data_IF_305861851219
#
_entry.id   IF_305861851219
#
_cell.length_a   1.000
_cell.length_b   1.000
_cell.length_c   1.000
_cell.angle_alpha   90.00
_cell.angle_beta   90.00
_cell.angle_gamma   90.00
#
_symmetry.space_group_name_H-M   'P 1'
#
loop_
_entity.id
_entity.type
_entity.pdbx_description
1 polymer ?
#
# COMPACT_ATOMS: atom_id res chain seq x y z
N UNK A 1 13.12 -17.73 2.06
CA UNK A 1 12.59 -18.21 2.98
C UNK A 1 11.18 -18.46 1.81
N UNK A 2 10.33 -20.08 2.66
CA UNK A 2 9.13 -20.16 1.60
C UNK A 2 8.09 -19.50 1.80
N UNK A 3 7.58 -18.73 0.65
CA UNK A 3 6.39 -18.02 1.16
C UNK A 3 5.61 -18.59 2.03
N UNK A 4 4.77 -17.64 2.78
CA UNK A 4 3.20 -17.81 3.65
C UNK A 4 2.70 -18.38 2.87
N UNK A 5 1.69 -19.91 3.15
CA UNK A 5 1.09 -20.43 2.14
C UNK A 5 -0.27 -20.06 2.90
N UNK A 6 -1.65 -19.75 1.88
CA UNK A 6 -3.13 -19.04 2.08
C UNK A 6 -3.37 -20.73 3.30
N UNK A 7 -4.10 -20.23 4.55
CA UNK A 7 -4.69 -21.28 5.27
C UNK A 7 -5.51 -22.20 4.81
N UNK A 8 -6.37 -21.40 3.48
CA UNK A 8 -7.55 -22.49 2.70
C UNK A 8 -6.67 -23.13 2.38
N UNK A 9 -5.86 -23.32 1.83
CA UNK A 9 -4.95 -24.31 0.93
C UNK A 9 -4.35 -24.98 1.71
N UNK A 10 -3.77 -24.95 2.70
CA UNK A 10 -3.87 -25.67 4.02
C UNK A 10 -4.72 -26.88 4.50
N UNK A 11 -5.88 -26.41 4.73
CA UNK A 11 -6.77 -26.93 5.31
C UNK A 11 -7.39 -27.85 3.55
N UNK A 12 -7.56 -27.73 2.58
CA UNK A 12 -7.68 -28.41 1.67
C UNK A 12 -7.05 -29.36 1.27
N UNK A 13 -5.70 -29.35 1.76
CA UNK A 13 -4.67 -30.19 1.45
C UNK A 13 -3.74 -30.30 2.26
N UNK A 14 -4.18 -32.01 3.54
CA UNK A 14 -3.77 -31.83 4.96
C UNK A 14 -2.43 -32.59 4.59
N UNK A 15 -1.66 -33.60 3.55
CA UNK A 15 -0.58 -33.92 3.84
C UNK A 15 0.72 -32.93 3.13
N UNK A 16 0.11 -31.84 2.06
CA UNK A 16 1.16 -30.95 2.39
C UNK A 16 0.80 -29.57 3.50
N UNK A 17 0.27 -29.51 3.91
CA UNK A 17 0.00 -28.76 5.86
C UNK A 17 1.57 -30.07 6.33
N UNK A 18 1.44 -30.91 6.64
CA UNK A 18 2.13 -31.32 7.48
C UNK A 18 3.36 -31.54 6.78
N UNK A 19 3.88 -31.46 5.68
CA UNK A 19 5.21 -31.00 4.72
C UNK A 19 5.33 -29.72 4.93
N UNK A 20 4.46 -28.83 4.53
CA UNK A 20 5.10 -27.52 4.89
C UNK A 20 5.67 -27.03 6.42
N UNK A 21 4.98 -27.82 7.34
CA UNK A 21 5.00 -27.66 9.04
C UNK A 21 6.45 -28.57 8.99
N UNK A 22 6.70 -29.73 8.64
CA UNK A 22 8.25 -30.36 8.74
C UNK A 22 9.21 -29.94 7.98
N UNK A 23 9.09 -29.19 6.71
CA UNK A 23 10.15 -28.52 6.31
C UNK A 23 10.60 -27.14 7.02
N UNK A 24 9.38 -26.56 7.77
CA UNK A 24 9.39 -24.99 8.04
C UNK A 24 10.13 -25.37 9.69
N UNK A 25 9.65 -26.56 10.45
CA UNK A 25 10.18 -26.34 12.14
C UNK A 25 11.01 -27.66 11.79
N UNK A 26 11.31 -28.56 10.84
CA UNK A 26 12.32 -29.54 11.31
C UNK A 26 13.54 -29.24 10.26
N UNK A 27 13.54 -29.08 9.26
CA UNK A 27 14.19 -29.37 7.86
C UNK A 27 15.13 -28.39 7.32
N UNK A 28 14.30 -26.86 7.70
CA UNK A 28 14.83 -25.63 6.98
C UNK A 28 14.67 -24.73 8.11
N UNK A 29 16.01 -23.97 8.38
CA UNK A 29 16.17 -22.51 8.89
C UNK A 29 15.18 -21.18 8.15
N UNK A 30 14.87 -20.25 8.32
CA UNK A 30 14.24 -18.90 8.36
C UNK A 30 15.43 -18.61 6.72
N UNK A 31 15.83 -18.57 7.22
CA UNK A 31 17.18 -18.55 5.47
C UNK A 31 17.35 -19.34 4.57
N UNK A 32 16.43 -20.60 4.81
CA UNK A 32 16.63 -21.42 3.57
C UNK A 32 17.56 -22.74 3.91
N UNK A 33 18.13 -22.71 4.68
CA UNK A 33 19.56 -23.65 5.02
C UNK A 33 18.79 -24.83 5.87
N UNK A 34 20.02 -25.76 5.82
CA UNK A 34 19.39 -27.25 6.24
C UNK A 34 19.98 -27.18 7.76
N UNK A 35 18.71 -27.26 8.64
CA UNK A 35 19.00 -27.80 9.98
C UNK A 35 19.82 -28.68 10.41
N UNK A 36 20.19 -29.88 9.22
CA UNK A 36 21.76 -30.82 9.69
C UNK A 36 22.50 -30.74 9.97
N UNK A 37 23.24 -30.30 11.15
CA UNK A 37 24.54 -29.39 11.95
C UNK A 37 25.70 -30.30 10.95
N UNK A 38 25.30 -31.33 10.30
CA UNK A 38 27.26 -31.81 9.95
C UNK A 38 27.32 -31.33 8.56
N UNK A 39 25.70 -31.20 7.93
CA UNK A 39 25.62 -30.49 6.57
C UNK A 39 26.10 -29.18 6.62
N UNK A 40 25.70 -28.69 7.58
CA UNK A 40 25.94 -27.02 7.91
C UNK A 40 26.74 -26.72 8.59
N UNK A 41 27.76 -27.67 9.07
CA UNK A 41 29.26 -26.96 9.51
C UNK A 41 29.93 -27.28 8.62
N UNK A 42 29.56 -28.59 7.55
CA UNK A 42 30.71 -28.09 5.91
C UNK A 42 30.39 -26.65 5.13
N UNK A 43 29.62 -26.55 5.20
CA UNK A 43 28.75 -25.55 4.15
C UNK A 43 29.93 -23.94 4.73
N UNK A 44 29.63 -24.13 6.66
CA UNK A 44 30.34 -22.76 6.82
C UNK A 44 31.53 -23.27 6.83
N UNK A 45 32.31 -24.33 7.02
CA UNK A 45 33.75 -24.50 6.79
C UNK A 45 34.29 -23.99 4.99
N UNK A 46 33.57 -24.74 3.96
CA UNK A 46 33.19 -23.83 2.54
C UNK A 46 32.91 -22.29 2.59
N UNK A 47 32.25 -21.84 3.34
CA UNK A 47 31.84 -20.22 2.78
C UNK A 47 33.26 -19.47 3.89
N UNK A 48 33.95 -19.81 4.81
CA UNK A 48 35.42 -19.99 5.30
C UNK A 48 36.05 -18.88 4.17
N UNK A 49 36.22 -21.05 3.79
CA UNK A 49 37.35 -21.07 3.00
C UNK A 49 37.41 -19.81 1.84
N UNK A 50 36.08 -20.16 1.17
CA UNK A 50 35.53 -19.24 -0.40
C UNK A 50 35.68 -17.80 0.31
N UNK A 51 35.48 -17.10 1.42
CA UNK A 51 36.08 -15.57 2.28
C UNK A 51 37.07 -15.59 1.87
N UNK A 52 37.49 -16.32 2.79
CA UNK A 52 39.21 -15.99 2.55
C UNK A 52 39.77 -15.92 1.68
N UNK A 53 39.07 -17.11 0.90
CA UNK A 53 39.95 -16.65 -0.86
C UNK A 53 39.29 -15.81 -1.59
N UNK A 54 37.99 -15.22 -1.31
CA UNK A 54 37.66 -14.09 -2.56
C UNK A 54 38.65 -12.36 -1.56
N UNK A 55 38.96 -12.93 -0.18
CA UNK A 55 39.34 -11.57 0.66
C UNK A 55 40.88 -11.42 0.03
N UNK A 56 41.30 -12.25 -0.38
CA UNK A 56 42.88 -12.62 -0.47
C UNK A 56 42.68 -11.87 -2.60
N UNK A 57 42.18 -12.83 -3.23
CA UNK A 57 41.87 -12.29 -4.72
C UNK A 57 41.54 -10.87 -4.85
N UNK A 58 40.68 -10.21 -3.82
CA UNK A 58 40.64 -8.90 -4.16
C UNK A 58 41.61 -8.17 -3.77
N UNK A 59 42.28 -8.49 -2.51
CA UNK A 59 43.56 -7.56 -1.62
C UNK A 59 44.62 -7.42 -2.97
N UNK A 60 44.64 -8.63 -3.61
CA UNK A 60 45.62 -8.89 -4.60
C UNK A 60 45.30 -7.89 -5.54
N UNK A 61 43.83 -8.22 -6.21
CA UNK A 61 43.15 -7.00 -7.52
C UNK A 61 43.11 -6.11 -7.32
N UNK A 62 43.03 -5.59 -6.20
CA UNK A 62 43.06 -3.97 -5.60
C UNK A 62 44.24 -3.61 -6.00
N UNK A 63 45.41 -4.30 -5.23
CA UNK A 63 46.79 -4.15 -5.08
C UNK A 63 47.34 -3.53 -6.60
N UNK A 64 47.32 -4.73 -7.75
CA UNK A 64 47.56 -4.54 -9.11
C UNK A 64 47.21 -3.11 -9.51
N UNK A 65 45.53 -3.21 -9.74
CA UNK A 65 45.37 -2.06 -10.22
C UNK A 65 45.34 -1.10 -9.48
N UNK A 66 45.59 -0.43 -8.64
CA UNK A 66 46.08 0.67 -7.94
C UNK A 66 47.59 1.01 -8.63
N UNK A 67 48.39 0.05 -8.81
CA UNK A 67 49.80 0.21 -9.41
C UNK A 67 50.27 0.37 -10.68
N UNK A 68 49.00 -0.02 -11.60
CA UNK A 68 49.01 -0.13 -12.91
C UNK A 68 48.13 1.12 -13.12
N UNK A 69 47.31 2.12 -12.42
CA UNK A 69 46.72 3.50 -12.42
C UNK A 69 47.93 4.17 -11.77
N UNK A 70 49.31 3.84 -11.06
CA UNK A 70 49.92 4.95 -10.18
C UNK A 70 50.91 5.60 -11.13
N UNK A 71 51.25 5.58 -12.00
CA UNK A 71 52.18 6.26 -13.23
C UNK A 71 51.00 7.51 -13.42
N UNK A 72 50.18 7.07 -13.56
CA UNK A 72 49.09 8.16 -14.35
C UNK A 72 48.73 9.07 -13.43
N UNK A 73 48.34 8.80 -11.97
CA UNK A 73 47.29 9.39 -10.61
C UNK A 73 48.44 10.33 -9.94
N UNK A 74 49.75 9.53 -10.03
CA UNK A 74 50.34 10.18 -8.75
C UNK A 74 51.74 11.29 -9.04
N UNK A 75 51.33 12.25 -8.49
CA UNK A 75 52.47 13.56 -8.62
C UNK A 75 53.63 13.28 -7.98
N UNK A 76 53.30 12.41 -7.05
CA UNK A 76 54.97 12.31 -6.39
C UNK A 76 55.79 11.14 -6.82
N UNK A 77 55.44 10.16 -7.68
CA UNK A 77 56.49 9.33 -7.98
C UNK A 77 57.58 9.98 -9.35
N UNK A 78 58.66 9.35 -9.21
CA UNK A 78 59.47 9.69 -10.14
C UNK A 78 59.44 9.09 -11.62
N UNK A 79 59.17 9.74 -12.86
CA UNK A 79 58.94 9.57 -13.82
C UNK A 79 59.89 8.83 -14.65
N UNK A 80 60.86 7.99 -13.81
CA UNK A 80 62.04 7.12 -14.55
C UNK A 80 61.24 6.04 -13.89
N UNK A 81 60.87 6.10 -12.82
CA UNK A 81 60.06 4.59 -12.38
C UNK A 81 58.52 4.51 -13.10
N UNK A 82 58.20 5.46 -13.66
CA UNK A 82 56.88 4.92 -14.59
C UNK A 82 57.06 3.49 -15.53
N UNK A 83 57.73 3.70 -16.51
CA UNK A 83 58.63 2.54 -17.16
C UNK A 83 58.21 1.26 -16.62
N UNK A 84 59.07 1.18 -15.33
CA UNK A 84 59.56 -0.45 -14.72
C UNK A 84 58.69 -0.73 -14.28
N UNK A 85 57.65 0.32 -13.47
CA UNK A 85 56.13 -0.31 -13.11
C UNK A 85 55.45 -0.66 -14.07
N UNK A 86 55.39 -0.16 -14.73
CA UNK A 86 54.11 -0.39 -15.96
C UNK A 86 54.29 -2.24 -16.40
N UNK A 87 55.76 -1.95 -17.12
CA UNK A 87 56.16 -3.32 -17.19
C UNK A 87 55.80 -4.59 -16.69
N UNK A 88 56.43 -4.36 -14.86
CA UNK A 88 56.19 -5.02 -13.54
C UNK A 88 54.68 -5.72 -13.83
N UNK A 89 53.61 -4.25 -13.58
CA UNK A 89 52.47 -4.66 -14.15
C UNK A 89 52.22 -5.72 -14.81
N UNK A 90 52.36 -5.20 -16.12
CA UNK A 90 51.65 -6.16 -17.06
C UNK A 90 52.34 -7.81 -17.04
N UNK A 91 53.66 -7.64 -16.70
CA UNK A 91 54.23 -9.37 -16.37
C UNK A 91 52.91 -9.83 -15.31
N UNK A 92 52.62 -9.26 -14.26
CA UNK A 92 52.31 -10.07 -13.17
C UNK A 92 50.67 -9.87 -13.36
N UNK A 93 50.10 -9.53 -14.27
CA UNK A 93 48.69 -9.78 -14.80
C UNK A 93 48.90 -10.78 -16.22
N UNK A 94 50.20 -10.83 -16.70
CA UNK A 94 50.14 -12.16 -17.64
C UNK A 94 51.10 -13.27 -16.84
N UNK A 95 51.77 -13.45 -15.55
CA UNK A 95 52.31 -14.26 -15.08
C UNK A 95 51.51 -16.04 -15.24
N UNK A 96 50.20 -15.71 -15.58
CA UNK A 96 49.21 -16.84 -16.21
C UNK A 96 49.65 -17.62 -17.19
N UNK A 97 50.27 -16.95 -17.89
CA UNK A 97 51.03 -17.59 -19.44
C UNK A 97 52.37 -17.37 -20.17
N UNK A 98 53.13 -17.01 -19.33
CA UNK A 98 54.65 -15.97 -20.03
C UNK A 98 55.50 -17.71 -19.94
N UNK A 99 56.46 -17.65 -20.88
CA UNK A 99 57.42 -18.89 -20.59
C UNK A 99 58.81 -18.03 -19.85
N UNK A 100 59.24 -18.91 -19.15
CA UNK A 100 61.04 -18.57 -18.25
C UNK A 100 61.56 -17.84 -19.06
N UNK A 101 62.01 -17.51 -20.12
CA UNK A 101 62.92 -16.91 -20.66
C UNK A 101 62.61 -15.40 -20.29
N UNK A 102 61.53 -14.78 -20.85
CA UNK A 102 61.19 -13.69 -20.51
C UNK A 102 61.58 -13.03 -19.15
N UNK A 103 61.64 -14.00 -17.86
CA UNK A 103 62.03 -13.61 -16.96
C UNK A 103 63.24 -13.02 -16.63
N UNK A 104 64.56 -13.65 -17.54
CA UNK A 104 66.23 -13.08 -17.58
C UNK A 104 66.26 -12.33 -17.99
N UNK A 105 65.12 -11.06 -18.48
CA UNK A 105 65.23 -10.18 -19.55
C UNK A 105 64.77 -8.98 -18.86
N UNK A 106 63.31 -9.29 -17.93
CA UNK A 106 63.04 -8.27 -16.48
C UNK A 106 63.59 -8.13 -15.40
N UNK A 107 65.15 -8.69 -15.33
CA UNK A 107 65.41 -8.71 -14.28
C UNK A 107 65.89 -7.48 -13.51
N UNK A 108 66.28 -7.10 -14.66
CA UNK A 108 66.90 -5.23 -14.46
C UNK A 108 65.93 -4.49 -14.04
N UNK A 109 64.39 -4.24 -14.31
CA UNK A 109 63.73 -3.44 -13.76
C UNK A 109 62.81 -4.20 -12.67
N UNK A 110 63.00 -5.44 -12.51
CA UNK A 110 62.51 -6.20 -10.72
C UNK A 110 63.38 -5.67 -9.92
N UNK A 111 64.95 -5.37 -10.16
CA UNK A 111 66.19 -4.84 -9.49
C UNK A 111 65.84 -3.65 -9.00
N UNK A 112 65.46 -2.71 -10.32
CA UNK A 112 64.99 -1.46 -9.78
C UNK A 112 63.91 -1.41 -9.20
N UNK A 113 62.89 -1.97 -9.29
CA UNK A 113 61.88 -1.80 -8.84
C UNK A 113 61.65 -2.25 -7.30
N UNK A 114 62.50 -3.20 -7.25
CA UNK A 114 62.54 -3.63 -5.82
C UNK A 114 63.64 -2.61 -4.50
N UNK A 115 64.35 -1.61 -5.50
CA UNK A 115 65.57 -0.99 -4.94
C UNK A 115 64.48 0.69 -4.76
N UNK A 116 63.32 0.62 -5.07
CA UNK A 116 62.40 1.94 -5.01
C UNK A 116 61.16 1.69 -4.15
N UNK A 117 61.18 0.36 -4.01
CA UNK A 117 60.01 -0.17 -2.91
C UNK A 117 59.01 0.52 -1.99
N UNK A 118 60.18 1.03 -0.75
CA UNK A 118 59.72 2.15 0.02
C UNK A 118 59.17 3.70 -0.46
N UNK A 119 59.39 3.88 -2.07
CA UNK A 119 58.78 5.37 -2.87
C UNK A 119 57.43 4.51 -3.27
N UNK A 120 57.34 3.47 -4.06
CA UNK A 120 56.41 3.00 -4.50
C UNK A 120 54.98 2.87 -3.21
N UNK A 121 55.60 2.03 -2.69
CA UNK A 121 54.60 2.02 -1.21
C UNK A 121 54.32 3.15 -0.14
N UNK A 122 54.81 4.23 -0.52
CA UNK A 122 54.20 5.30 0.08
C UNK A 122 53.39 6.19 -1.56
N UNK A 123 53.64 5.75 -1.89
CA UNK A 123 52.53 6.36 -3.09
C UNK A 123 51.56 5.79 -3.42
N UNK A 124 51.67 4.54 -3.75
CA UNK A 124 50.01 3.46 -3.44
C UNK A 124 49.66 3.83 -2.42
N UNK A 125 49.76 3.75 -1.28
CA UNK A 125 49.62 4.43 0.29
C UNK A 125 48.48 5.72 0.02
N UNK A 126 49.51 6.61 -0.23
CA UNK A 126 48.26 7.66 -0.37
C UNK A 126 46.96 7.61 -1.71
N UNK A 127 47.52 6.93 -2.37
CA UNK A 127 46.43 6.74 -3.60
C UNK A 127 45.40 6.37 -3.06
N UNK A 128 45.52 5.16 -2.15
CA UNK A 128 44.62 4.34 -1.38
C UNK A 128 43.95 4.86 -0.67
N UNK A 129 44.31 5.83 0.44
CA UNK A 129 43.90 6.84 1.08
C UNK A 129 42.87 7.52 0.03
N UNK A 130 43.71 8.52 -0.82
CA UNK A 130 42.67 9.45 -1.26
C UNK A 130 41.26 8.53 -2.01
N UNK A 131 41.18 7.17 -2.68
CA UNK A 131 40.39 6.57 -3.25
C UNK A 131 39.67 6.45 -2.02
N UNK A 132 40.36 5.71 -0.82
CA UNK A 132 38.86 5.80 0.50
C UNK A 132 38.40 6.73 0.65
N UNK A 133 38.71 8.15 0.61
CA UNK A 133 38.41 9.43 1.19
C UNK A 133 37.33 9.49 -0.22
N UNK A 134 37.59 9.27 -1.13
CA UNK A 134 36.38 9.60 -2.30
C UNK A 134 35.00 8.87 -2.14
N UNK A 135 35.60 6.96 -1.57
CA UNK A 135 34.43 6.00 -1.23
C UNK A 135 33.80 6.69 0.27
N UNK A 136 34.33 7.71 0.52
CA UNK A 136 33.53 8.64 1.92
C UNK A 136 32.53 9.32 1.24
N UNK A 137 32.77 9.91 0.45
CA UNK A 137 32.47 11.08 -0.23
C UNK A 137 31.24 10.41 -1.07
N UNK A 138 31.73 9.47 -1.74
CA UNK A 138 30.49 8.89 -2.31
C UNK A 138 28.92 7.93 -1.24
N UNK A 139 29.61 7.60 -0.34
CA UNK A 139 28.59 7.07 0.73
C UNK A 139 28.24 8.29 1.06
N UNK A 140 28.39 9.40 1.70
CA UNK A 140 27.12 10.31 2.38
C UNK A 140 28.19 11.87 1.89
N UNK A 141 27.23 12.58 0.69
CA UNK A 141 28.18 13.91 0.01
C UNK A 141 28.22 15.16 1.07
N UNK A 142 26.78 14.89 2.59
CA UNK A 142 27.34 16.37 3.16
C UNK A 142 27.66 15.43 4.82
N UNK A 143 28.03 14.74 4.70
CA UNK A 143 28.57 14.03 5.92
C UNK A 143 29.57 12.89 5.66
N UNK A 144 31.09 13.19 4.96
CA UNK A 144 31.34 12.20 4.56
C UNK A 144 32.15 10.97 6.10
N UNK A 145 31.89 9.86 5.92
CA UNK A 145 32.06 9.64 7.05
C UNK A 145 34.22 8.67 7.63
N UNK A 146 34.12 8.94 8.49
CA UNK A 146 35.64 8.35 8.81
C UNK A 146 36.18 6.24 7.96
N UNK A 147 37.15 6.73 7.48
CA UNK A 147 37.93 5.32 6.63
C UNK A 147 37.36 4.12 7.34
N UNK A 148 37.17 3.60 8.86
CA UNK A 148 36.96 2.79 9.58
C UNK A 148 35.83 2.39 9.55
N UNK A 149 34.36 3.44 9.76
CA UNK A 149 33.17 3.38 9.43
C UNK A 149 32.75 3.20 8.42
N UNK A 150 33.48 3.09 7.21
CA UNK A 150 32.99 2.73 5.81
C UNK A 150 32.62 1.33 5.56
N UNK A 151 33.56 0.85 6.44
CA UNK A 151 32.81 -1.05 6.18
C UNK A 151 31.13 -1.71 7.02
N UNK A 152 31.05 -1.04 8.17
CA UNK A 152 30.04 -0.97 9.29
C UNK A 152 28.91 -0.22 8.01
N UNK A 153 29.13 0.86 7.78
CA UNK A 153 27.93 1.49 6.57
C UNK A 153 27.80 0.86 5.55
N UNK A 154 29.09 0.21 4.70
CA UNK A 154 28.24 -0.82 3.49
C UNK A 154 28.04 -1.59 3.84
N UNK A 155 28.00 -2.73 4.69
CA UNK A 155 27.70 -3.77 5.72
C UNK A 155 25.75 -2.95 5.50
N UNK A 156 25.87 -1.41 6.64
CA UNK A 156 24.34 -1.59 6.79
C UNK A 156 23.55 -0.94 5.23
N UNK A 157 24.02 -0.72 4.10
CA UNK A 157 23.64 -0.32 3.41
C UNK A 157 23.10 -1.97 2.68
N UNK A 158 23.84 -2.61 2.43
CA UNK A 158 23.67 -3.98 1.86
C UNK A 158 22.69 -4.57 2.08
N UNK A 159 22.98 -4.38 3.72
CA UNK A 159 21.54 -5.52 4.67
C UNK A 159 20.54 -4.71 4.34
N UNK A 160 20.16 -3.34 4.37
CA UNK A 160 18.98 -2.64 3.85
C UNK A 160 18.36 -2.48 2.44
N UNK A 161 19.53 -3.23 1.65
CA UNK A 161 18.81 -3.39 0.24
C UNK A 161 19.18 -5.05 0.10
N UNK A 162 19.04 -5.84 0.33
CA UNK A 162 18.64 -7.26 0.17
C UNK A 162 18.14 -7.70 1.16
N UNK A 163 17.93 -7.08 2.40
CA UNK A 163 17.08 -8.16 3.12
C UNK A 163 16.28 -7.16 3.63
N UNK A 164 16.26 -6.23 4.03
CA UNK A 164 15.12 -5.17 4.77
C UNK A 164 14.20 -4.74 3.19
N UNK A 165 14.43 -3.90 2.14
CA UNK A 165 13.86 -3.47 1.35
C UNK A 165 12.70 -4.62 0.42
N UNK A 166 13.32 -5.98 0.25
CA UNK A 166 12.83 -6.94 -0.43
C UNK A 166 11.71 -7.51 0.18
N UNK A 167 11.73 -7.79 1.72
CA UNK A 167 10.80 -7.55 2.80
C UNK A 167 9.86 -7.10 3.15
N UNK A 168 9.72 -5.84 3.38
CA UNK A 168 9.10 -4.74 3.04
C UNK A 168 8.26 -4.63 2.15
N UNK A 169 8.73 -4.82 0.93
CA UNK A 169 7.96 -4.79 -0.47
C UNK A 169 7.43 -5.90 -0.46
N UNK A 170 7.45 -7.02 -0.39
CA UNK A 170 6.74 -8.46 -0.07
C UNK A 170 5.68 -8.13 1.39
N UNK A 171 5.73 -7.54 2.14
CA UNK A 171 4.49 -7.67 2.74
C UNK A 171 3.59 -6.15 2.60
N UNK A 172 4.20 -5.19 1.97
CA UNK A 172 2.99 -4.05 1.09
C UNK A 172 2.36 -5.49 -0.23
N UNK A 173 3.18 -5.76 -0.87
CA UNK A 173 2.44 -6.82 -1.88
C UNK A 173 1.18 -7.97 -1.44
N UNK A 174 1.70 -8.04 -0.30
CA UNK A 174 0.45 -9.18 0.57
C UNK A 174 -0.26 -8.50 0.89
N UNK A 175 -0.38 -6.88 1.62
CA UNK A 175 -0.76 -6.13 1.89
C UNK A 175 -2.15 -5.79 0.76
N UNK A 176 -1.54 -5.15 -0.47
CA UNK A 176 -2.44 -4.61 -1.24
C UNK A 176 -2.95 -5.48 -1.78
N UNK A 177 -2.57 -6.81 -1.88
CA UNK A 177 -3.62 -8.07 -2.54
C UNK A 177 -4.52 -8.38 -1.79
N UNK A 178 -4.20 -8.48 -0.37
CA UNK A 178 -5.68 -8.68 0.26
C UNK A 178 -7.01 -7.38 0.31
N UNK A 179 -6.20 -6.20 0.47
CA UNK A 179 -6.74 -4.82 0.34
C UNK A 179 -7.80 -4.80 -0.91
N UNK A 180 -7.33 -5.73 -2.16
CA UNK A 180 -8.21 -6.16 -3.32
C UNK A 180 -9.05 -7.05 -3.19
N UNK A 181 -8.06 -7.87 -2.41
CA UNK A 181 -9.75 -9.42 -2.21
C UNK A 181 -10.66 -8.38 -1.52
N UNK A 182 -10.73 -7.77 -0.24
CA UNK A 182 -11.66 -7.03 0.53
C UNK A 182 -12.72 -6.16 -0.68
N UNK A 183 -12.03 -5.18 -1.31
CA UNK A 183 -12.59 -4.51 -2.26
C UNK A 183 -13.42 -5.37 -3.24
N UNK A 184 -12.93 -6.31 -3.76
CA UNK A 184 -13.86 -7.48 -4.54
C UNK A 184 -14.90 -8.17 -3.45
N UNK A 185 -14.47 -7.97 -2.50
CA UNK A 185 -15.66 -9.10 -1.69
C UNK A 185 -16.52 -8.05 -1.77
N UNK A 186 -16.55 -6.66 -0.87
CA UNK A 186 -17.10 -5.70 -1.15
C UNK A 186 -17.94 -5.04 -2.05
N UNK A 187 -17.49 -5.10 -3.35
CA UNK A 187 -17.91 -4.76 -4.55
C UNK A 187 -19.11 -5.98 -5.08
N UNK A 188 -19.05 -7.12 -4.75
CA UNK A 188 -19.47 -8.27 -5.13
C UNK A 188 -21.15 -8.29 -3.80
N UNK A 189 -20.79 -7.90 -2.62
CA UNK A 189 -21.93 -7.81 -2.27
C UNK A 189 -22.68 -6.43 -2.24
N UNK A 190 -22.06 -5.53 -2.74
CA UNK A 190 -22.90 -4.48 -3.23
C UNK A 190 -23.89 -4.53 -4.35
N UNK A 191 -23.34 -5.52 -5.23
CA UNK A 191 -23.82 -5.94 -6.24
C UNK A 191 -25.26 -6.99 -6.29
N UNK A 192 -24.72 -8.02 -5.28
CA UNK A 192 -25.72 -9.03 -4.64
C UNK A 192 -26.81 -8.02 -3.92
N UNK A 193 -26.87 -7.46 -3.01
CA UNK A 193 -27.88 -6.34 -2.62
C UNK A 193 -28.47 -5.33 -3.02
N UNK A 194 -27.66 -4.96 -4.20
CA UNK A 194 -28.67 -4.02 -5.52
C UNK A 194 -29.22 -4.55 -5.94
N UNK A 195 -29.04 -6.17 -6.95
CA UNK A 195 -30.00 -6.66 -7.45
C UNK A 195 -31.20 -7.54 -6.59
N UNK A 196 -30.53 -7.75 -5.49
CA UNK A 196 -31.64 -8.14 -4.18
C UNK A 196 -32.67 -6.98 -4.39
N UNK A 197 -32.28 -5.56 -4.09
CA UNK A 197 -33.38 -4.28 -3.71
C UNK A 197 -34.48 -4.29 -4.96
N UNK A 198 -33.17 -4.46 -6.31
CA UNK A 198 -34.17 -4.36 -7.28
C UNK A 198 -35.51 -5.50 -7.74
N UNK A 199 -34.85 -6.71 -7.68
CA UNK A 199 -36.02 -7.87 -7.06
C UNK A 199 -37.11 -7.55 -6.43
N UNK A 200 -36.70 -7.00 -5.37
CA UNK A 200 -38.11 -6.51 -4.26
C UNK A 200 -38.75 -5.01 -4.41
N UNK A 201 -38.14 -4.58 -5.18
CA UNK A 201 -38.80 -2.70 -5.21
C UNK A 201 -39.36 -2.84 -6.48
N UNK A 202 -38.57 -3.14 -7.63
CA UNK A 202 -39.16 -3.12 -9.31
C UNK A 202 -39.85 -4.16 -9.67
N UNK A 203 -39.09 -5.46 -9.52
CA UNK A 203 -39.83 -6.63 -9.97
C UNK A 203 -41.06 -7.45 -9.29
N UNK A 204 -40.39 -6.83 -7.71
CA UNK A 204 -41.15 -8.01 -6.62
C UNK A 204 -42.75 -7.89 -6.78
N UNK A 205 -43.14 -9.50 -5.90
CA UNK A 205 -44.55 -9.74 -5.36
C UNK A 205 -44.85 -8.27 -5.24
N UNK A 206 -44.51 -7.43 -3.88
CA UNK A 206 -45.37 -6.67 -3.27
C UNK A 206 -45.13 -5.24 -4.30
N UNK A 207 -44.32 -4.96 -4.99
CA UNK A 207 -44.42 -4.16 -6.35
C UNK A 207 -45.78 -4.15 -7.08
N UNK A 208 -45.88 -5.49 -7.89
CA UNK A 208 -47.15 -5.98 -8.27
C UNK A 208 -48.27 -6.01 -7.65
N UNK A 209 -48.04 -6.34 -6.17
CA UNK A 209 -49.69 -6.08 -5.41
C UNK A 209 -50.38 -4.26 -5.35
N UNK A 210 -48.94 -3.62 -4.89
CA UNK A 210 -49.26 -2.03 -4.79
C UNK A 210 -49.98 -1.57 -6.63
N UNK A 211 -49.35 -1.71 -7.31
CA UNK A 211 -49.89 -1.74 -8.49
C UNK A 211 -51.04 -2.25 -9.04
N UNK A 212 -51.49 -3.39 -8.72
CA UNK A 212 -52.46 -4.39 -8.88
C UNK A 212 -54.11 -3.87 -8.15
N UNK A 213 -53.58 -3.64 -6.77
CA UNK A 213 -54.22 -3.20 -5.87
C UNK A 213 -54.62 -1.38 -6.28
N UNK A 214 -53.84 -0.41 -6.57
CA UNK A 214 -53.92 0.75 -7.00
C UNK A 214 -54.79 0.71 -8.33
N UNK A 215 -54.71 0.10 -9.87
CA UNK A 215 -55.50 -0.47 -10.95
C UNK A 215 -57.12 -0.75 -10.58
N UNK A 216 -56.99 -1.43 -9.53
CA UNK A 216 -58.13 -2.36 -8.82
C UNK A 216 -59.13 -1.00 -8.31
N UNK A 217 -58.49 -0.34 -7.37
CA UNK A 217 -59.06 0.76 -6.95
C UNK A 217 -59.83 1.76 -7.75
N UNK A 218 -58.52 1.94 -8.59
CA UNK A 218 -59.12 3.12 -9.81
C UNK A 218 -60.15 2.19 -10.67
N UNK A 219 -60.40 1.33 -11.11
CA UNK A 219 -61.42 0.51 -11.64
C UNK A 219 -62.68 0.75 -11.35
N UNK A 220 -62.96 0.40 -9.47
CA UNK A 220 -63.64 0.71 -8.78
C UNK A 220 -64.31 1.89 -8.43
N UNK A 221 -63.77 3.15 -8.91
CA UNK A 221 -63.94 4.60 -8.48
C UNK A 221 -64.46 5.25 -9.32
N UNK A 222 -63.88 4.35 -11.11
CA UNK A 222 -64.47 4.65 -12.54
C UNK A 222 -66.31 4.23 -12.61
N UNK A 223 -66.25 2.95 -11.94
CA UNK A 223 -67.65 2.29 -11.72
C UNK A 223 -68.63 2.83 -10.84
N UNK A 224 -68.43 3.57 -9.55
CA UNK A 224 -68.67 3.99 -8.71
C UNK A 224 -68.76 5.53 -9.41
N UNK A 225 -68.16 5.94 -9.84
CA UNK A 225 -68.50 7.30 -10.67
C UNK A 225 -69.13 7.63 -11.58
N UNK A 226 -69.26 6.24 -12.75
CA UNK A 226 -70.88 5.56 -13.58
C UNK A 226 -71.91 5.25 -13.05
N UNK A 227 -71.52 4.44 -12.10
CA UNK A 227 -72.71 4.74 -11.23
C UNK A 227 -73.37 5.99 -10.73
N UNK A 228 -72.47 6.55 -9.99
CA UNK A 228 -73.49 7.72 -9.37
C UNK A 228 -74.16 8.62 -10.70
N UNK A 229 -73.59 8.72 -12.00
CA UNK A 229 -73.90 9.25 -12.92
C UNK A 229 -75.46 8.66 -13.70
N UNK A 230 -75.34 7.97 -13.62
CA UNK A 230 -76.57 7.02 -13.84
C UNK A 230 -77.32 7.74 -12.82
N UNK A 231 -77.33 7.08 -11.90
CA UNK A 231 -78.24 7.42 -11.02
C UNK A 231 -78.59 8.91 -10.68
N UNK A 232 -77.68 9.88 -10.79
CA UNK A 232 -78.40 11.62 -10.92
C UNK A 232 -79.03 11.52 -12.08
N UNK A 233 -78.75 10.98 -13.13
CA UNK A 233 -80.16 10.71 -14.01
C UNK A 233 -81.50 10.48 -14.23
N UNK A 234 -81.00 9.28 -13.20
CA UNK A 234 -82.62 8.74 -12.67
C UNK A 234 -83.55 8.86 -11.42
N UNK A 235 -82.50 9.71 -11.20
CA UNK A 235 -83.05 10.65 -9.50
C UNK A 235 -82.58 12.00 -9.49
N UNK A 236 -83.23 12.98 -10.03
CA UNK A 236 -82.57 14.33 -9.30
C UNK A 236 -82.59 14.45 -8.06
N UNK A 237 -81.44 15.02 -7.84
CA UNK A 237 -81.23 15.26 -5.76
C UNK A 237 -81.51 15.85 -5.57
N UNK A 238 -82.30 16.17 -4.24
CA UNK A 238 -82.66 17.50 -4.00
C UNK A 238 -82.09 18.28 -3.86
N UNK A 239 -83.07 19.88 -3.73
CA UNK A 239 -81.72 21.11 -3.75
C UNK A 239 -81.08 21.37 -2.74
N UNK A 240 -81.13 20.69 -1.50
CA UNK A 240 -80.69 21.10 -0.19
C UNK A 240 -79.61 20.08 -0.22
N UNK A 241 -79.20 18.21 -0.57
CA UNK A 241 -78.14 17.54 -1.55
C UNK A 241 -76.89 18.92 -1.93
N UNK A 242 -77.34 18.84 -3.42
CA UNK A 242 -77.00 20.05 -3.97
C UNK A 242 -75.93 20.94 -3.77
N UNK A 243 -76.74 21.72 -2.78
CA UNK A 243 -76.22 23.30 -2.04
C UNK A 243 -75.04 22.34 -1.11
N UNK A 244 -75.13 21.15 -0.32
CA UNK A 244 -74.31 20.60 0.58
C UNK A 244 -72.86 19.71 -0.62
N UNK A 245 -73.37 19.47 -1.32
CA UNK A 245 -72.04 18.91 -2.47
C UNK A 245 -71.46 19.99 -2.75
N UNK A 246 -72.12 21.09 -2.99
CA UNK A 246 -71.31 22.40 -3.52
C UNK A 246 -70.58 22.82 -2.56
N UNK A 247 -70.79 22.81 -0.88
CA UNK A 247 -70.17 23.35 0.08
C UNK A 247 -68.92 22.15 0.25
N UNK A 248 -68.81 21.26 0.26
CA UNK A 248 -68.04 19.75 0.63
C UNK A 248 -67.16 19.91 -0.63
N UNK A 249 -67.76 20.19 -1.75
CA UNK A 249 -66.51 20.12 -3.33
C UNK A 249 -65.26 21.43 -2.97
N UNK A 250 -66.28 22.88 -2.46
CA UNK A 250 -65.33 23.85 -2.14
C UNK A 250 -64.61 23.35 -0.95
N UNK A 251 -65.10 22.85 0.07
CA UNK A 251 -64.00 22.29 1.28
C UNK A 251 -62.87 21.38 1.05
N UNK A 252 -63.33 20.14 -0.14
CA UNK A 252 -62.01 19.27 -0.60
C UNK A 252 -61.40 19.82 -1.59
N UNK A 253 -61.79 21.21 -2.49
CA UNK A 253 -60.54 21.67 -2.88
C UNK A 253 -59.90 22.74 -2.19
N UNK A 254 -60.17 23.25 -1.17
CA UNK A 254 -59.85 23.82 -0.16
C UNK A 254 -58.76 23.17 0.27
N UNK A 255 -58.80 22.03 0.53
CA UNK A 255 -58.19 20.53 1.41
C UNK A 255 -57.05 19.79 0.47
N UNK A 256 -57.01 19.97 -1.08
CA UNK A 256 -56.69 19.30 -1.99
C UNK A 256 -55.28 20.67 -2.01
N UNK A 257 -55.77 22.39 -2.19
CA UNK A 257 -55.03 23.06 -2.37
C UNK A 257 -54.15 23.53 -0.88
N UNK A 258 -54.29 22.86 0.08
CA UNK A 258 -53.48 22.99 1.09
C UNK A 258 -52.89 21.70 1.31
N UNK A 259 -53.17 20.47 0.58
CA UNK A 259 -52.21 18.90 0.64
C UNK A 259 -50.68 19.79 -0.13
N UNK A 260 -51.51 19.86 -1.56
CA UNK A 260 -50.40 20.01 -2.59
C UNK A 260 -49.30 21.13 -2.32
N UNK A 261 -49.62 22.54 -1.43
CA UNK A 261 -48.98 23.27 -0.80
C UNK A 261 -47.57 22.62 0.11
N UNK A 262 -48.81 21.94 1.23
CA UNK A 262 -47.66 20.88 1.97
C UNK A 262 -46.55 19.81 1.07
N UNK A 263 -47.01 19.22 -0.13
CA UNK A 263 -46.16 18.82 -0.90
C UNK A 263 -45.14 19.12 -1.70
N UNK A 264 -45.68 20.82 -2.15
CA UNK A 264 -45.14 21.41 -2.69
C UNK A 264 -43.67 21.80 -1.36
N UNK A 265 -44.08 21.89 -0.35
CA UNK A 265 -43.23 22.92 0.61
C UNK A 265 -42.65 21.52 1.40
N UNK A 266 -42.50 19.78 1.51
CA UNK A 266 -42.08 18.68 1.16
C UNK A 266 -40.80 18.66 0.19
N UNK A 267 -40.85 18.80 -0.48
CA UNK A 267 -40.53 18.84 -1.64
C UNK A 267 -39.19 19.39 -1.96
N UNK A 268 -39.61 20.70 -1.19
CA UNK A 268 -38.72 21.72 -1.52
C UNK A 268 -37.89 21.40 -0.20
N UNK A 269 -38.25 21.61 0.87
CA UNK A 269 -37.60 21.28 1.66
C UNK A 269 -36.09 19.86 1.35
N UNK A 270 -36.91 19.03 1.02
CA UNK A 270 -35.92 17.47 0.21
C UNK A 270 -35.16 17.87 -0.68
N UNK A 271 -35.20 19.03 -1.81
CA UNK A 271 -34.44 19.72 -2.37
C UNK A 271 -33.23 20.82 -1.81
N UNK A 272 -33.54 21.06 -0.54
CA UNK A 272 -32.30 21.54 0.34
C UNK A 272 -31.66 20.73 0.99
N UNK A 273 -32.59 19.79 1.52
CA UNK A 273 -31.11 18.89 2.28
C UNK A 273 -30.45 18.06 1.37
N UNK A 274 -31.02 17.85 -0.09
CA UNK A 274 -30.35 17.02 -1.15
C UNK A 274 -28.57 18.17 -1.58
N UNK A 275 -28.63 19.62 -1.72
CA UNK A 275 -28.32 20.61 -1.60
C UNK A 275 -27.29 20.84 -0.66
N UNK A 276 -27.91 20.96 0.49
CA UNK A 276 -26.97 20.86 1.47
C UNK A 276 -25.82 19.87 1.83
N UNK A 277 -25.81 18.97 1.89
CA UNK A 277 -24.79 17.50 2.08
C UNK A 277 -24.69 17.41 3.21
N UNK A 278 -23.31 17.08 3.21
CA UNK A 278 -22.94 17.20 5.03
C UNK A 278 -22.40 17.97 5.35
N UNK A 279 -22.41 18.94 5.48
CA UNK A 279 -22.24 20.60 6.05
C UNK A 279 -23.75 20.83 6.37
N UNK A 280 -24.52 20.99 5.40
CA UNK A 280 -25.72 21.37 6.27
C UNK A 280 -26.16 20.49 7.41
N UNK A 281 -26.16 18.55 7.31
CA UNK A 281 -26.46 18.12 8.15
C UNK A 281 -25.77 17.96 9.58
N UNK A 282 -24.59 18.86 9.21
CA UNK A 282 -23.50 19.01 10.70
C UNK A 282 -24.26 19.92 11.26
N UNK A 283 -24.84 21.47 10.65
CA UNK A 283 -25.04 22.48 11.50
C UNK A 283 -26.69 22.19 12.10
N UNK A 284 -27.31 21.29 11.19
CA UNK A 284 -28.34 20.88 12.12
C UNK A 284 -28.41 20.32 13.13
N UNK A 285 -27.67 19.53 12.84
CA UNK A 285 -27.19 18.81 14.00
C UNK A 285 -26.64 19.36 15.69
N UNK A 286 -25.87 20.19 15.45
CA UNK A 286 -25.71 20.98 16.40
C UNK A 286 -26.62 22.04 16.86
N UNK A 287 -27.36 22.52 15.77
CA UNK A 287 -28.28 23.61 16.16
C UNK A 287 -29.66 22.42 17.23
N UNK A 288 -29.89 21.17 16.75
CA UNK A 288 -30.81 20.37 17.73
C UNK A 288 -30.12 20.27 18.93
N UNK A 289 -28.85 19.73 19.16
CA UNK A 289 -28.08 19.69 20.03
C UNK A 289 -28.38 21.04 21.22
N UNK A 290 -28.12 22.39 20.32
CA UNK A 290 -28.33 23.19 21.53
C UNK A 290 -29.94 23.57 22.06
N UNK A 291 -30.73 23.34 21.10
CA UNK A 291 -32.45 23.16 21.76
C UNK A 291 -32.69 22.24 22.43
N UNK A 292 -32.24 20.89 22.49
CA UNK A 292 -32.17 20.17 22.94
C UNK A 292 -31.57 20.55 24.70
N UNK A 293 -30.54 20.69 24.65
CA UNK A 293 -30.05 21.59 26.16
C UNK A 293 -30.87 23.04 26.38
N UNK A 294 -31.56 24.06 25.59
CA UNK A 294 -32.24 24.68 26.13
C UNK A 294 -33.33 23.94 26.79
N UNK A 295 -34.43 23.16 26.49
CA UNK A 295 -35.51 22.25 26.45
C UNK A 295 -34.95 22.03 27.98
N UNK A 296 -33.96 21.00 28.39
CA UNK A 296 -33.69 20.74 29.62
C UNK A 296 -33.22 21.49 30.26
N UNK A 297 -32.89 22.60 29.98
CA UNK A 297 -32.50 24.12 30.84
C UNK A 297 -33.76 24.78 31.67
N UNK A 298 -34.19 25.01 30.53
CA UNK A 298 -35.96 25.42 30.94
C UNK A 298 -36.75 24.17 31.68
N UNK A 299 -36.84 23.65 31.45
CA UNK A 299 -37.52 21.72 32.29
C UNK A 299 -36.67 22.04 34.26
N UNK A 300 -35.37 22.01 33.87
CA UNK A 300 -34.99 22.50 34.83
C UNK A 300 -34.85 23.17 35.59
N UNK A 301 -35.48 24.29 34.92
CA UNK A 301 -35.71 25.81 35.71
C UNK A 301 -37.57 26.13 36.02
N UNK A 302 -38.34 25.22 35.31
CA UNK A 302 -39.56 24.94 35.65
C UNK A 302 -39.56 24.36 37.02
N UNK A 303 -39.25 22.86 37.16
CA UNK A 303 -39.01 21.93 38.05
C UNK A 303 -38.33 22.90 39.22
N UNK A 304 -37.57 23.83 38.88
CA UNK A 304 -36.76 24.39 40.47
C UNK A 304 -38.02 25.64 40.85
N UNK A 305 -38.84 26.01 39.78
CA UNK A 305 -40.49 27.09 40.27
C UNK A 305 -41.44 26.23 40.51
N UNK A 306 -41.45 24.61 40.40
CA UNK A 306 -42.39 24.29 40.97
C UNK A 306 -42.51 23.35 42.28
N UNK A 307 -40.84 23.14 42.46
CA UNK A 307 -40.68 23.21 44.04
C UNK A 307 -40.11 24.37 45.39
N UNK A 308 -40.34 25.38 44.88
CA UNK A 308 -40.94 26.47 46.27
C UNK A 308 -39.58 27.05 46.90
N UNK A 309 -38.75 27.32 46.27
CA UNK A 309 -37.68 28.89 47.03
C UNK A 309 -37.85 29.61 46.11
#
# INVERSE_FOLDING_TARGET
MLPPVDPSVLQRNPNFEVLYKDLCTRKLNPDGSTRDAKKQRIHDEIRRDLQSSLLTTHQTTTLLKTLTTLPQKSPTLPPSLHAPIDLITAHLHLTTHLPQSDHTMLSGDISTFHANMDIIASATSTQLTTIATLLCKIADPMAPPDIDTLRLRASKLRDAATLQGPRDLGDEKVRLANLVYQVLALHRDVLTTSISILEQTQHGSLARHTKAKAEALHVRATVLGLQAKLHTHTHPPPAAFLAALKNFKASQGSSEVRLKDREGLARRTLELYDRAGDKGMGDLAKRKEWILGEVARMEAEIGRLEKGN
#
